data_IF_258044053858
#
_entry.id   IF_258044053858
#
_cell.length_a   1.000
_cell.length_b   1.000
_cell.length_c   1.000
_cell.angle_alpha   90.00
_cell.angle_beta   90.00
_cell.angle_gamma   90.00
#
_symmetry.space_group_name_H-M   'P 1'
#
loop_
_entity.id
_entity.type
_entity.pdbx_description
1 polymer ?
#
# COMPACT_ATOMS: atom_id res chain seq x y z
N UNK A 1 10.98 -69.23 -13.04
CA UNK A 1 10.27 -69.54 -11.56
C UNK A 1 10.98 -68.45 -10.87
N UNK A 2 10.39 -67.21 -10.06
CA UNK A 2 8.33 -67.20 -10.37
C UNK A 2 8.44 -65.86 -10.57
N UNK A 3 7.75 -64.95 -11.32
CA UNK A 3 7.07 -63.98 -11.57
C UNK A 3 6.34 -63.82 -10.42
N UNK A 4 6.23 -62.50 -9.49
CA UNK A 4 5.52 -61.77 -8.70
C UNK A 4 4.50 -60.41 -8.75
N UNK A 5 3.20 -60.82 -9.76
CA UNK A 5 2.56 -59.94 -9.69
C UNK A 5 2.03 -58.98 -8.55
N UNK A 6 1.63 -58.09 -8.64
CA UNK A 6 0.82 -57.65 -7.46
C UNK A 6 -0.20 -55.59 -8.01
N UNK A 7 -1.34 -56.25 -8.09
CA UNK A 7 -2.25 -55.55 -8.48
C UNK A 7 -2.32 -54.08 -8.02
N UNK A 8 -2.66 -53.49 -9.52
CA UNK A 8 -3.29 -52.05 -9.36
C UNK A 8 -4.66 -51.96 -8.46
N UNK A 9 -4.87 -51.16 -6.80
CA UNK A 9 -5.75 -50.45 -6.92
C UNK A 9 -6.68 -49.41 -7.03
N UNK A 10 -7.49 -49.26 -8.19
CA UNK A 10 -8.59 -48.22 -8.12
C UNK A 10 -9.08 -47.58 -7.35
N UNK A 11 -8.92 -46.47 -6.96
CA UNK A 11 -9.24 -45.80 -6.31
C UNK A 11 -9.76 -44.76 -7.09
N UNK A 12 -11.18 -45.40 -6.94
CA UNK A 12 -12.67 -44.17 -7.32
C UNK A 12 -12.89 -43.10 -6.53
N UNK A 13 -12.78 -41.76 -7.08
CA UNK A 13 -12.81 -40.84 -6.12
C UNK A 13 -14.70 -40.39 -6.65
N UNK A 14 -15.73 -40.78 -5.43
CA UNK A 14 -16.98 -39.92 -5.49
C UNK A 14 -17.20 -38.45 -5.41
N UNK A 15 -17.05 -37.99 -6.65
CA UNK A 15 -17.94 -36.89 -6.45
C UNK A 15 -18.85 -36.58 -5.83
N UNK A 16 -19.33 -36.23 -4.90
CA UNK A 16 -20.84 -35.90 -4.54
C UNK A 16 -21.02 -33.39 -4.66
N UNK A 17 -21.63 -34.00 -5.58
CA UNK A 17 -22.18 -32.25 -5.51
C UNK A 17 -23.04 -31.78 -4.36
N UNK A 18 -22.90 -30.63 -4.03
CA UNK A 18 -23.39 -29.60 -3.32
C UNK A 18 -25.34 -29.66 -3.87
N UNK A 19 -26.28 -30.09 -3.60
CA UNK A 19 -27.64 -29.76 -4.42
C UNK A 19 -27.52 -28.09 -4.02
N UNK A 20 -27.88 -27.23 -5.07
CA UNK A 20 -28.60 -25.96 -5.18
C UNK A 20 -30.43 -25.90 -4.72
N UNK A 21 -30.64 -25.65 -3.70
CA UNK A 21 -31.74 -25.59 -3.42
C UNK A 21 -32.62 -23.99 -3.92
N UNK A 22 -33.53 -24.15 -4.66
CA UNK A 22 -33.72 -22.69 -5.42
C UNK A 22 -35.34 -22.60 -4.68
N UNK A 23 -35.24 -21.67 -4.42
CA UNK A 23 -36.82 -21.08 -4.00
C UNK A 23 -37.01 -19.46 -4.06
N UNK A 24 -37.77 -19.99 -5.21
CA UNK A 24 -38.47 -18.88 -5.92
C UNK A 24 -39.31 -17.30 -5.39
N UNK A 25 -39.41 -16.42 -5.10
CA UNK A 25 -40.02 -15.26 -5.45
C UNK A 25 -41.69 -15.11 -4.59
N UNK A 26 -41.84 -14.06 -3.89
CA UNK A 26 -43.00 -13.27 -3.37
C UNK A 26 -42.88 -11.85 -3.35
N UNK A 27 -43.71 -11.63 -4.66
CA UNK A 27 -44.10 -10.16 -4.49
C UNK A 27 -45.44 -9.61 -4.40
N UNK A 28 -45.17 -8.14 -3.42
CA UNK A 28 -46.56 -7.54 -3.22
C UNK A 28 -45.93 -5.78 -3.06
N UNK A 29 -46.83 -5.20 -3.14
CA UNK A 29 -47.34 -4.23 -3.71
C UNK A 29 -47.23 -3.36 -2.13
N UNK A 30 -47.10 -1.62 -2.18
CA UNK A 30 -46.78 -0.53 -1.52
C UNK A 30 -48.66 -0.25 -1.46
N UNK A 31 -48.64 0.56 -0.49
CA UNK A 31 -49.78 2.36 -0.09
C UNK A 31 -49.40 3.23 -0.46
N UNK A 32 -49.59 3.72 -1.22
CA UNK A 32 -51.13 4.98 -1.89
C UNK A 32 -51.12 5.88 -0.55
N UNK A 33 -51.71 6.78 -1.28
CA UNK A 33 -52.41 7.96 -0.72
C UNK A 33 -51.91 9.21 0.05
N UNK A 34 -52.39 10.32 -0.34
CA UNK A 34 -52.10 11.57 0.09
C UNK A 34 -53.24 11.88 1.16
N UNK A 35 -53.11 13.17 1.93
CA UNK A 35 -53.73 14.28 1.05
C UNK A 35 -53.19 15.63 1.19
N UNK A 36 -53.79 16.83 -0.11
CA UNK A 36 -53.77 17.87 -0.27
C UNK A 36 -54.55 18.89 0.88
N UNK A 37 -53.70 19.94 0.82
CA UNK A 37 -54.47 21.49 0.57
C UNK A 37 -54.14 22.54 1.02
N UNK A 38 -54.70 23.70 0.79
CA UNK A 38 -53.47 24.74 -0.11
C UNK A 38 -53.72 26.08 0.53
N UNK A 39 -52.65 27.39 -0.16
CA UNK A 39 -53.16 28.77 -0.24
C UNK A 39 -52.49 29.85 0.89
N UNK A 40 -51.97 30.63 0.24
CA UNK A 40 -52.02 31.52 -0.59
C UNK A 40 -50.71 32.91 -0.62
N UNK A 41 -50.31 32.85 -1.54
CA UNK A 41 -49.92 34.49 -2.34
C UNK A 41 -50.36 36.05 -1.11
N UNK A 42 -49.61 36.90 -1.40
CA UNK A 42 -49.13 38.19 -1.74
C UNK A 42 -48.27 38.65 -1.17
N UNK A 43 -47.37 39.11 -2.51
CA UNK A 43 -47.28 40.39 -3.40
C UNK A 43 -46.35 41.54 -3.10
N UNK A 44 -45.12 41.91 -3.71
CA UNK A 44 -44.34 43.43 -3.84
C UNK A 44 -44.26 43.64 -3.05
N UNK A 45 -42.98 44.69 -2.99
CA UNK A 45 -42.59 45.65 -4.09
C UNK A 45 -41.06 45.93 -3.83
N UNK A 46 -40.32 46.11 -4.84
CA UNK A 46 -39.13 47.02 -5.13
C UNK A 46 -39.18 48.46 -4.98
N UNK A 47 -38.37 49.36 -4.63
CA UNK A 47 -37.75 50.59 -4.98
C UNK A 47 -36.48 50.43 -5.30
N UNK A 48 -36.06 51.54 -6.10
CA UNK A 48 -34.37 51.47 -6.52
C UNK A 48 -33.95 52.65 -5.91
N UNK A 49 -32.52 52.84 -5.82
CA UNK A 49 -31.88 54.27 -6.44
C UNK A 49 -31.92 54.78 -5.01
N UNK A 50 -30.28 55.69 -4.25
CA UNK A 50 -29.56 56.24 -5.03
C UNK A 50 -28.27 56.78 -4.25
N UNK A 51 -27.10 56.64 -4.73
CA UNK A 51 -25.70 56.64 -4.61
C UNK A 51 -25.94 58.08 -3.69
N UNK A 52 -24.27 57.93 -2.83
CA UNK A 52 -23.64 59.28 -2.20
C UNK A 52 -22.07 58.30 -2.20
N UNK A 53 -21.03 59.05 -3.36
CA UNK A 53 -20.16 59.60 -3.35
C UNK A 53 -19.07 58.90 -2.90
N UNK A 54 -17.79 58.69 -3.59
CA UNK A 54 -16.13 58.52 -3.60
C UNK A 54 -15.51 59.75 -3.13
N UNK A 55 -14.45 59.38 -2.70
CA UNK A 55 -13.52 58.65 -2.82
C UNK A 55 -12.15 58.43 -1.73
N UNK A 56 -11.80 56.82 -2.48
CA UNK A 56 -10.79 56.69 -1.21
C UNK A 56 -9.32 55.62 -2.59
N UNK A 57 -9.08 55.95 -3.88
CA UNK A 57 -8.61 55.13 -4.77
C UNK A 57 -6.76 55.54 -4.46
N UNK A 58 -6.51 55.95 -3.51
CA UNK A 58 -4.75 55.85 -3.08
C UNK A 58 -4.06 55.21 -1.84
N UNK A 59 -5.07 54.63 -1.10
CA UNK A 59 -4.30 53.66 -0.15
C UNK A 59 -4.01 52.16 -0.77
N UNK A 60 -4.47 52.07 -1.80
CA UNK A 60 -3.99 50.72 -2.51
C UNK A 60 -2.74 50.42 -3.23
N UNK A 61 -1.69 51.32 -3.32
CA UNK A 61 -0.30 51.49 -3.83
C UNK A 61 0.20 51.11 -3.20
N UNK A 62 0.55 51.30 -1.66
CA UNK A 62 1.62 50.89 -0.86
C UNK A 62 1.49 50.34 -0.23
N UNK A 63 0.44 49.68 0.07
CA UNK A 63 0.29 47.89 0.87
C UNK A 63 0.55 46.87 0.24
N UNK A 64 0.72 47.24 -1.53
CA UNK A 64 0.42 45.97 -2.29
C UNK A 64 2.33 46.24 -2.93
N UNK A 65 3.31 46.97 -2.26
CA UNK A 65 4.38 46.89 -2.84
C UNK A 65 5.14 46.21 -1.89
N UNK A 66 4.70 46.44 -0.31
CA UNK A 66 5.37 46.06 0.61
C UNK A 66 4.90 44.20 0.55
N UNK A 67 4.07 43.87 0.14
CA UNK A 67 3.46 42.53 0.38
C UNK A 67 3.95 41.78 -1.12
N UNK A 68 4.50 42.96 -2.52
CA UNK A 68 4.83 42.06 -3.47
C UNK A 68 6.59 41.64 -3.03
N UNK A 69 7.21 42.73 -2.23
CA UNK A 69 8.41 42.25 -1.69
C UNK A 69 8.75 41.41 -0.74
N UNK A 70 7.98 41.03 0.24
CA UNK A 70 8.06 40.16 1.54
C UNK A 70 7.31 38.63 0.46
N UNK A 71 6.74 38.26 -0.71
CA UNK A 71 6.23 37.22 -1.33
C UNK A 71 7.49 36.96 -2.11
N UNK A 72 7.95 37.94 -2.42
CA UNK A 72 9.31 37.26 -3.23
C UNK A 72 10.59 36.50 -2.45
N UNK A 73 10.64 37.03 -1.14
CA UNK A 73 11.39 36.37 -0.26
C UNK A 73 11.06 34.56 0.37
N UNK A 74 9.56 34.66 0.15
CA UNK A 74 9.77 33.24 0.47
C UNK A 74 9.81 32.21 -0.86
N UNK A 75 9.97 32.32 -1.70
CA UNK A 75 10.26 31.27 -3.04
C UNK A 75 11.53 30.76 -3.51
N UNK A 76 12.00 30.47 -2.60
CA UNK A 76 13.88 30.23 -2.48
C UNK A 76 13.07 28.32 -2.93
N UNK A 77 13.04 28.23 -4.16
CA UNK A 77 12.69 26.51 -4.26
C UNK A 77 14.09 25.90 -3.97
N UNK A 78 14.44 25.96 -2.70
CA UNK A 78 15.26 24.42 -2.30
C UNK A 78 15.30 23.07 -2.85
N UNK A 79 16.02 23.48 -4.30
CA UNK A 79 16.20 21.77 -4.76
C UNK A 79 16.85 20.91 -3.71
N UNK A 80 15.70 19.98 -3.38
CA UNK A 80 16.79 19.04 -2.66
C UNK A 80 17.54 17.78 -3.78
N UNK A 81 18.58 18.33 -3.89
CA UNK A 81 19.38 17.41 -4.81
C UNK A 81 19.65 16.02 -3.46
N UNK A 82 18.58 15.25 -4.12
CA UNK A 82 18.48 13.54 -3.14
C UNK A 82 19.93 13.03 -3.94
N UNK A 83 21.16 13.09 -3.11
CA UNK A 83 22.34 12.68 -3.15
C UNK A 83 22.06 11.36 -2.80
N UNK A 84 22.12 10.00 -3.44
CA UNK A 84 22.08 8.70 -3.12
C UNK A 84 23.54 8.28 -1.95
N UNK A 85 24.33 9.74 -2.08
CA UNK A 85 25.81 9.25 -1.21
C UNK A 85 25.74 8.91 0.23
N UNK A 86 24.53 9.15 0.91
CA UNK A 86 24.33 8.83 2.65
C UNK A 86 24.10 7.08 2.65
N UNK A 87 23.07 6.57 1.55
CA UNK A 87 23.06 5.66 1.53
C UNK A 87 24.61 4.71 1.29
N UNK A 88 25.06 5.29 0.23
CA UNK A 88 26.60 4.65 -0.22
C UNK A 88 27.64 4.54 0.68
N UNK A 89 27.66 5.20 2.20
CA UNK A 89 28.32 5.28 3.16
C UNK A 89 27.57 4.12 4.00
N UNK A 90 26.67 4.14 3.98
CA UNK A 90 25.94 3.14 5.03
C UNK A 90 26.76 1.52 4.59
N UNK A 91 26.48 1.41 3.14
CA UNK A 91 27.25 0.45 2.64
C UNK A 91 28.46 -0.02 2.92
N UNK A 92 29.33 1.26 3.12
CA UNK A 92 30.76 0.94 3.52
C UNK A 92 30.71 0.37 5.03
N UNK A 93 30.01 0.71 6.09
CA UNK A 93 29.82 -0.13 7.05
C UNK A 93 30.39 -1.36 7.31
N UNK A 94 31.38 -2.06 8.27
CA UNK A 94 31.79 -3.70 7.85
C UNK A 94 30.57 -4.54 8.81
N UNK A 95 28.84 -4.03 8.06
CA UNK A 95 27.40 -5.12 8.50
C UNK A 95 27.62 -5.70 7.72
N UNK A 96 28.38 -5.67 6.39
CA UNK A 96 27.98 -6.89 5.51
C UNK A 96 28.33 -8.26 6.19
N UNK A 97 29.26 -8.40 6.97
CA UNK A 97 29.58 -9.78 7.92
C UNK A 97 28.89 -9.92 8.98
N UNK A 98 28.48 -8.78 9.34
CA UNK A 98 27.35 -9.08 10.39
C UNK A 98 26.36 -9.85 10.31
N UNK A 99 25.40 -9.10 8.75
CA UNK A 99 24.14 -9.88 8.45
C UNK A 99 24.53 -10.66 7.78
N UNK A 100 25.88 -11.13 7.22
CA UNK A 100 26.34 -12.66 6.35
C UNK A 100 26.04 -13.81 7.94
N UNK A 101 26.97 -13.47 8.54
CA UNK A 101 26.96 -14.32 10.09
C UNK A 101 25.45 -14.32 11.05
N UNK A 102 24.83 -13.58 11.11
CA UNK A 102 23.23 -13.73 11.59
C UNK A 102 22.13 -14.56 10.55
N UNK A 103 22.50 -14.37 9.33
CA UNK A 103 21.95 -15.65 8.45
C UNK A 103 22.10 -16.80 7.77
N UNK A 104 23.83 -16.85 8.44
CA UNK A 104 24.49 -18.25 7.97
C UNK A 104 24.05 -19.43 8.19
N UNK A 105 23.22 -19.68 9.70
CA UNK A 105 22.24 -20.82 10.10
C UNK A 105 21.40 -21.59 8.97
N UNK A 106 20.69 -20.04 8.62
CA UNK A 106 19.23 -20.31 7.63
C UNK A 106 19.86 -21.11 6.21
N UNK A 107 21.19 -20.20 5.89
CA UNK A 107 21.70 -20.74 4.63
C UNK A 107 22.06 -22.02 4.28
N UNK A 108 22.63 -21.95 5.65
CA UNK A 108 22.78 -23.99 5.94
C UNK A 108 21.87 -24.61 5.69
N UNK A 109 20.68 -24.50 6.70
CA UNK A 109 19.34 -25.20 6.32
C UNK A 109 18.77 -25.21 5.14
N UNK A 110 18.72 -24.31 4.47
CA UNK A 110 17.93 -24.38 2.95
C UNK A 110 18.73 -24.78 2.23
N UNK A 111 20.44 -25.00 2.17
CA UNK A 111 20.89 -25.94 1.48
C UNK A 111 20.85 -27.17 1.88
N UNK A 112 20.92 -27.63 3.06
CA UNK A 112 20.71 -28.94 3.68
C UNK A 112 19.30 -29.57 2.84
N UNK A 113 18.42 -28.63 1.94
CA UNK A 113 17.16 -29.30 1.91
C UNK A 113 17.24 -29.87 0.12
N UNK A 114 18.55 -29.66 -0.42
CA UNK A 114 18.77 -30.02 -1.88
C UNK A 114 17.50 -29.77 -3.20
N UNK A 115 17.01 -28.38 -2.06
CA UNK A 115 15.78 -28.18 -3.35
C UNK A 115 16.62 -27.65 -5.00
N UNK A 116 15.19 -28.60 -5.84
CA UNK A 116 15.42 -27.87 -7.39
C UNK A 116 15.86 -26.65 -7.26
N UNK A 117 16.83 -25.91 -8.47
CA UNK A 117 17.32 -25.00 -8.82
C UNK A 117 16.30 -23.67 -9.13
N UNK A 118 15.05 -24.17 -9.37
CA UNK A 118 13.99 -23.47 -10.37
C UNK A 118 13.10 -22.81 -9.43
N UNK A 119 13.15 -23.72 -7.85
CA UNK A 119 12.22 -23.22 -6.69
C UNK A 119 12.53 -22.59 -5.95
N UNK A 120 14.26 -22.46 -5.84
CA UNK A 120 15.12 -21.27 -5.02
C UNK A 120 15.14 -20.15 -6.31
N UNK A 121 14.84 -20.20 -7.40
CA UNK A 121 15.03 -19.01 -8.22
C UNK A 121 13.89 -18.37 -8.05
N UNK A 122 12.80 -18.72 -8.44
CA UNK A 122 11.61 -18.25 -8.62
C UNK A 122 10.79 -18.41 -7.23
N UNK A 123 11.29 -19.11 -6.35
CA UNK A 123 10.54 -19.02 -4.83
C UNK A 123 10.39 -17.70 -4.35
N UNK A 124 11.37 -16.87 -4.19
CA UNK A 124 11.42 -15.55 -3.34
C UNK A 124 10.20 -14.94 -4.30
N UNK A 125 10.79 -14.85 -5.76
CA UNK A 125 9.62 -13.36 -6.57
C UNK A 125 8.05 -13.96 -6.22
N UNK A 126 8.14 -15.33 -6.86
CA UNK A 126 6.33 -15.83 -6.55
C UNK A 126 5.57 -15.44 -4.98
N UNK A 127 6.16 -16.27 -3.85
CA UNK A 127 5.87 -15.53 -2.45
C UNK A 127 5.98 -14.62 -2.43
N UNK A 128 6.52 -13.28 -2.73
CA UNK A 128 6.47 -11.71 -2.61
C UNK A 128 5.27 -11.56 -3.25
N UNK A 129 5.65 -11.87 -4.76
CA UNK A 129 4.09 -11.42 -4.97
C UNK A 129 2.64 -11.94 -4.57
N UNK A 130 2.90 -13.07 -4.32
CA UNK A 130 1.43 -13.78 -3.42
C UNK A 130 0.91 -12.29 -2.28
N UNK A 131 2.35 -11.79 -1.51
CA UNK A 131 2.08 -11.32 -0.28
C UNK A 131 1.90 -9.64 -1.12
N UNK A 132 2.74 -9.39 -1.79
CA UNK A 132 2.04 -7.89 -2.08
C UNK A 132 0.93 -7.61 -3.06
N UNK A 133 0.48 -8.46 -3.76
CA UNK A 133 -0.97 -8.07 -4.57
C UNK A 133 -1.97 -8.93 -3.14
N UNK A 134 -2.20 -10.25 -2.24
CA UNK A 134 -3.31 -10.49 -1.76
C UNK A 134 -3.17 -9.72 -0.30
N UNK A 135 -2.13 -9.31 0.49
CA UNK A 135 -1.84 -8.76 1.69
C UNK A 135 -1.57 -6.99 1.46
N UNK A 136 -0.85 -6.91 0.46
CA UNK A 136 -0.62 -5.75 0.50
C UNK A 136 -1.91 -4.95 -0.53
N UNK A 137 -1.68 -5.11 -1.70
CA UNK A 137 -3.17 -5.23 -2.63
C UNK A 137 -4.71 -4.98 -2.10
N UNK A 138 -4.76 -5.93 -1.23
CA UNK A 138 -6.16 -6.34 -0.73
C UNK A 138 -6.15 -5.43 0.72
N UNK A 139 -4.84 -5.49 1.54
CA UNK A 139 -5.26 -4.20 2.37
C UNK A 139 -5.05 -3.02 2.53
N UNK A 140 -4.75 -2.14 0.95
CA UNK A 140 -4.64 -0.74 0.70
C UNK A 140 -6.04 -0.51 -0.02
N UNK A 141 -6.92 -2.05 -0.24
CA UNK A 141 -8.18 -1.68 -0.75
C UNK A 141 -8.64 -1.44 0.40
N UNK A 142 -8.78 -2.43 1.62
CA UNK A 142 -8.80 -1.69 2.88
C UNK A 142 -9.07 -0.25 3.44
N UNK A 143 -8.04 -0.35 3.25
CA UNK A 143 -7.61 1.04 3.42
C UNK A 143 -8.25 2.07 3.44
N UNK A 144 -8.76 2.04 2.04
CA UNK A 144 -9.29 3.10 1.06
C UNK A 144 -11.21 2.96 1.22
N UNK A 145 -11.28 1.48 2.24
CA UNK A 145 -12.65 1.32 2.49
C UNK A 145 -13.23 2.30 3.83
N UNK A 146 -11.97 1.96 4.72
CA UNK A 146 -12.16 2.85 5.86
C UNK A 146 -12.19 4.32 5.57
N UNK A 147 -11.85 4.62 4.81
CA UNK A 147 -11.86 6.45 4.10
C UNK A 147 -13.31 6.53 3.80
N UNK A 148 -13.41 5.40 2.50
CA UNK A 148 -14.13 5.88 1.87
C UNK A 148 -16.38 5.65 2.04
N UNK A 149 -16.01 4.18 2.55
CA UNK A 149 -17.32 3.47 2.36
C UNK A 149 -18.35 4.17 3.59
N UNK A 150 -20.09 4.32 3.08
CA UNK A 150 -20.53 4.77 3.58
C UNK A 150 -21.54 3.74 4.80
N UNK A 151 -20.90 2.60 4.87
CA UNK A 151 -21.73 1.65 5.39
C UNK A 151 -20.78 1.34 6.68
N UNK A 152 -21.27 1.53 8.15
CA UNK A 152 -20.97 1.13 9.17
C UNK A 152 -20.41 0.34 9.41
N UNK A 153 -21.00 -0.80 9.03
CA UNK A 153 -20.43 -2.44 9.40
C UNK A 153 -18.99 -3.11 8.59
N UNK A 154 -19.27 -2.06 6.87
CA UNK A 154 -18.30 -2.51 5.94
C UNK A 154 -16.61 -1.78 6.55
N UNK A 155 -16.82 -0.51 7.24
CA UNK A 155 -15.94 0.27 8.28
C UNK A 155 -15.26 -0.39 8.87
N UNK A 156 -16.57 -1.46 10.06
CA UNK A 156 -15.86 -1.61 11.20
C UNK A 156 -15.52 -3.19 10.83
N UNK A 157 -15.43 -3.93 9.79
CA UNK A 157 -14.27 -4.90 9.26
C UNK A 157 -13.98 -4.62 8.35
N UNK A 158 -13.25 -3.48 7.45
CA UNK A 158 -12.26 -3.16 7.13
C UNK A 158 -11.04 -2.63 8.27
N UNK A 159 -11.78 -2.04 9.13
CA UNK A 159 -10.60 -1.00 10.24
C UNK A 159 -9.73 -2.52 10.78
N UNK A 160 -10.77 -3.65 11.00
CA UNK A 160 -10.09 -4.95 11.75
C UNK A 160 -9.42 -5.49 10.59
N UNK A 161 -9.78 -5.76 9.47
CA UNK A 161 -8.56 -6.60 8.69
C UNK A 161 -7.42 -5.92 8.28
N UNK A 162 -7.97 -4.51 7.80
CA UNK A 162 -6.65 -3.78 7.33
C UNK A 162 -4.81 -3.99 7.88
N UNK A 163 -5.28 -3.49 9.16
CA UNK A 163 -4.09 -4.00 9.96
C UNK A 163 -3.43 -5.25 9.92
N UNK A 164 -4.11 -6.59 10.27
CA UNK A 164 -3.54 -7.46 10.34
C UNK A 164 -3.58 -7.98 8.67
N UNK A 165 -4.03 -7.63 7.74
CA UNK A 165 -3.01 -7.73 6.19
C UNK A 165 -2.04 -7.11 6.67
N UNK A 166 -1.91 -6.18 6.35
CA UNK A 166 -0.84 -5.18 6.37
C UNK A 166 0.40 -5.43 7.41
N UNK A 167 0.10 -5.35 8.49
CA UNK A 167 0.94 -6.04 9.88
C UNK A 167 1.53 -7.95 9.17
N UNK A 168 1.02 -8.34 8.54
CA UNK A 168 1.07 -9.68 7.63
C UNK A 168 2.06 -8.94 6.64
N UNK A 169 1.49 -8.39 5.86
CA UNK A 169 2.75 -7.88 4.85
C UNK A 169 3.95 -7.85 4.90
N UNK A 170 3.82 -6.75 6.09
CA UNK A 170 5.15 -6.31 6.81
C UNK A 170 6.52 -7.73 7.49
N UNK A 171 5.34 -8.43 7.96
CA UNK A 171 5.53 -9.65 8.34
C UNK A 171 7.03 -10.99 7.34
N UNK A 172 5.75 -11.17 6.12
CA UNK A 172 6.36 -11.73 5.13
C UNK A 172 7.42 -10.80 4.18
N UNK A 173 7.50 -9.28 4.11
CA UNK A 173 8.26 -8.80 3.48
C UNK A 173 9.73 -8.90 4.45
N UNK A 174 9.43 -8.62 5.39
CA UNK A 174 10.86 -8.74 6.60
C UNK A 174 11.42 -9.90 5.84
N UNK A 175 10.93 -11.21 6.18
CA UNK A 175 11.31 -12.17 5.84
C UNK A 175 11.76 -12.72 4.63
N UNK A 176 11.13 -12.18 3.54
CA UNK A 176 11.45 -11.83 1.88
C UNK A 176 12.90 -11.17 2.07
N UNK A 177 13.21 -10.18 2.77
CA UNK A 177 14.25 -9.35 2.51
C UNK A 177 15.26 -10.46 3.37
N UNK A 178 15.31 -11.05 4.34
CA UNK A 178 16.16 -11.58 4.43
C UNK A 178 16.88 -13.07 3.29
N UNK A 179 15.71 -13.79 2.89
CA UNK A 179 15.65 -14.31 1.45
C UNK A 179 16.94 -13.76 0.84
N UNK A 180 15.77 -12.26 -0.04
CA UNK A 180 16.82 -11.47 -0.87
C UNK A 180 18.43 -11.28 -0.63
N UNK A 181 18.58 -10.79 0.27
CA UNK A 181 19.90 -10.62 0.86
C UNK A 181 20.99 -12.20 1.25
N UNK A 182 20.78 -13.19 1.33
CA UNK A 182 20.89 -14.34 1.02
C UNK A 182 21.64 -14.78 -0.15
N UNK A 183 20.25 -14.59 -0.85
CA UNK A 183 20.78 -14.54 -2.12
C UNK A 183 21.96 -13.89 -3.00
N UNK A 184 21.96 -13.05 -2.38
CA UNK A 184 22.83 -11.70 -2.96
C UNK A 184 24.22 -11.83 -2.29
N UNK A 185 24.17 -12.35 -1.32
CA UNK A 185 25.30 -12.90 -0.43
C UNK A 185 25.95 -14.14 -1.18
N UNK A 186 25.43 -14.88 -1.47
CA UNK A 186 26.18 -16.34 -2.53
C UNK A 186 26.26 -15.86 -3.44
N UNK A 187 26.13 -14.87 -4.44
CA UNK A 187 26.57 -14.30 -5.71
C UNK A 187 27.78 -13.15 -5.50
N UNK A 188 28.32 -13.29 -4.63
CA UNK A 188 29.42 -12.01 -4.68
C UNK A 188 29.29 -10.52 -4.59
N UNK A 189 27.96 -10.58 -4.95
CA UNK A 189 27.51 -9.08 -5.39
C UNK A 189 27.18 -7.76 -4.41
N UNK A 190 27.67 -6.47 -4.30
CA UNK A 190 27.22 -5.71 -3.40
C UNK A 190 25.95 -5.34 -3.57
N UNK A 191 25.39 -5.61 -2.07
CA UNK A 191 24.05 -5.02 -2.00
C UNK A 191 23.41 -4.24 -2.38
N UNK A 192 23.76 -3.11 -2.56
CA UNK A 192 23.34 -1.56 -2.40
C UNK A 192 23.74 -0.93 -4.06
N UNK A 193 24.17 -1.78 -5.17
CA UNK A 193 23.99 -1.92 -6.44
C UNK A 193 23.07 -2.36 -6.88
N UNK A 194 22.40 -3.46 -6.52
CA UNK A 194 21.03 -3.80 -7.06
C UNK A 194 19.92 -2.86 -6.76
N UNK A 195 19.32 -2.41 -8.26
CA UNK A 195 18.11 -1.54 -7.67
C UNK A 195 16.65 -1.61 -6.92
N UNK A 196 16.52 -3.26 -7.05
CA UNK A 196 15.53 -4.41 -6.50
C UNK A 196 16.02 -4.11 -4.85
N UNK A 197 16.98 -4.67 -4.87
CA UNK A 197 17.59 -4.57 -3.43
C UNK A 197 17.44 -3.06 -2.40
N UNK A 198 18.51 -2.10 -2.84
CA UNK A 198 17.82 -0.52 -2.47
C UNK A 198 16.35 0.22 -2.54
N UNK A 199 15.38 -0.67 -3.40
CA UNK A 199 14.07 -0.09 -3.14
C UNK A 199 13.18 -0.99 -2.51
N UNK A 200 13.93 -2.41 -1.85
CA UNK A 200 13.13 -2.88 -1.40
C UNK A 200 13.41 -2.90 0.58
N UNK A 201 14.89 -2.44 0.22
CA UNK A 201 15.16 -1.92 1.92
C UNK A 201 14.55 -0.52 2.43
N UNK A 202 14.26 0.23 1.26
CA UNK A 202 13.77 1.97 1.11
C UNK A 202 12.40 1.09 1.75
N UNK A 203 11.42 0.69 0.80
CA UNK A 203 10.05 0.27 1.16
C UNK A 203 10.05 -0.25 2.33
N UNK A 204 10.32 -1.26 2.89
CA UNK A 204 10.65 -1.70 4.31
C UNK A 204 10.71 -0.95 5.35
N UNK A 205 11.57 0.31 5.45
CA UNK A 205 11.86 1.33 6.07
C UNK A 205 10.76 2.18 6.01
N UNK A 206 10.24 2.67 5.38
CA UNK A 206 8.96 3.28 4.82
C UNK A 206 7.62 2.71 5.20
N UNK A 207 7.82 1.40 4.97
CA UNK A 207 6.96 0.77 6.04
C UNK A 207 6.28 0.73 7.36
N UNK A 208 7.67 0.37 7.69
CA UNK A 208 7.65 0.56 9.32
C UNK A 208 7.28 1.71 9.65
N UNK A 209 7.93 3.21 9.27
CA UNK A 209 7.10 4.43 10.00
C UNK A 209 5.23 4.38 9.68
N UNK A 210 5.03 3.54 8.73
CA UNK A 210 3.70 3.59 7.97
C UNK A 210 2.47 2.83 9.40
N UNK A 211 3.57 1.90 9.75
CA UNK A 211 2.58 0.95 10.92
C UNK A 211 2.74 1.43 11.80
N UNK A 212 3.38 2.81 12.50
CA UNK A 212 4.07 3.11 13.85
C UNK A 212 3.20 4.27 13.52
N UNK A 213 2.11 5.04 12.28
CA UNK A 213 2.00 6.11 11.98
C UNK A 213 0.21 6.44 12.77
N UNK A 214 -0.11 5.44 12.71
CA UNK A 214 -1.36 4.90 13.72
C UNK A 214 -1.50 5.14 14.74
N UNK A 215 -0.44 4.80 15.49
CA UNK A 215 -0.08 5.54 16.98
C UNK A 215 -0.24 6.59 17.69
N UNK A 216 -0.18 7.74 16.68
CA UNK A 216 -0.35 9.28 16.88
C UNK A 216 -1.20 9.83 16.34
N UNK A 217 -2.37 8.86 15.47
CA UNK A 217 -3.81 10.02 15.16
C UNK A 217 -4.44 10.20 16.31
N UNK A 218 -4.56 9.78 17.72
CA UNK A 218 -5.40 10.74 18.52
C UNK A 218 -4.88 11.97 18.59
N UNK A 219 -3.48 12.29 18.63
CA UNK A 219 -2.38 13.24 18.98
C UNK A 219 -2.90 14.34 17.62
N UNK A 220 -2.57 13.96 16.43
CA UNK A 220 -2.56 14.59 14.85
C UNK A 220 -3.53 14.12 14.19
N UNK A 221 -4.87 14.67 14.38
CA UNK A 221 -5.63 13.89 13.35
C UNK A 221 -4.99 13.94 11.88
N UNK A 222 -4.35 15.19 11.62
CA UNK A 222 -3.52 15.42 10.03
C UNK A 222 -2.72 14.08 9.68
N UNK A 223 -2.33 13.19 10.65
CA UNK A 223 -1.20 12.08 10.57
C UNK A 223 -2.55 10.91 9.60
N UNK A 224 -3.76 11.01 9.63
CA UNK A 224 -4.29 9.86 8.90
C UNK A 224 -4.42 10.27 7.37
N UNK A 225 -4.23 11.54 6.85
CA UNK A 225 -3.80 11.59 5.32
C UNK A 225 -2.43 11.58 5.27
N UNK A 226 -1.94 11.89 6.01
CA UNK A 226 -0.57 11.58 5.47
C UNK A 226 -0.47 9.80 5.67
N UNK A 227 -0.60 9.34 6.47
CA UNK A 227 -1.00 7.81 6.36
C UNK A 227 -1.66 7.11 4.87
N UNK A 228 -2.74 7.83 4.50
CA UNK A 228 -3.29 7.16 3.47
C UNK A 228 -2.23 7.86 2.38
N UNK A 229 -1.46 8.68 1.70
CA UNK A 229 -0.50 9.14 1.10
C UNK A 229 0.65 8.42 1.01
N UNK A 230 0.83 8.27 1.97
CA UNK A 230 2.49 7.58 2.13
C UNK A 230 1.91 5.92 1.86
N UNK A 231 1.15 5.53 2.56
CA UNK A 231 0.77 4.36 2.35
C UNK A 231 0.76 3.71 1.01
N UNK A 232 -0.09 4.57 -0.49
CA UNK A 232 -0.35 4.47 -1.54
C UNK A 232 0.73 4.71 -1.81
N UNK A 233 1.75 5.60 -1.87
CA UNK A 233 3.11 5.47 -2.48
C UNK A 233 4.25 4.48 -2.18
N UNK A 234 4.06 3.89 -1.26
CA UNK A 234 4.96 2.69 -0.90
C UNK A 234 4.72 1.68 -1.38
N UNK A 235 2.92 1.44 -2.33
CA UNK A 235 2.79 0.38 -2.71
C UNK A 235 3.27 0.57 -3.99
N UNK A 236 3.40 1.88 -4.50
CA UNK A 236 4.26 2.19 -5.92
C UNK A 236 5.19 1.98 -6.00
N UNK A 237 5.79 1.95 -4.80
CA UNK A 237 7.05 2.09 -4.68
C UNK A 237 7.77 0.31 -4.57
N UNK A 238 6.99 -0.60 -3.98
CA UNK A 238 6.76 -1.88 -4.03
C UNK A 238 6.51 -2.92 -5.59
N UNK A 239 5.59 -2.23 -6.27
CA UNK A 239 5.31 -2.81 -7.94
C UNK A 239 6.31 -2.08 -8.30
N UNK A 240 7.22 -0.71 -8.30
CA UNK A 240 8.47 -0.57 -9.10
C UNK A 240 9.04 -1.98 -8.49
N UNK A 241 9.45 -2.31 -6.89
CA UNK A 241 10.70 -3.19 -6.55
C UNK A 241 10.28 -4.25 -7.68
N UNK A 242 8.75 -4.97 -7.45
CA UNK A 242 8.51 -5.92 -7.78
C UNK A 242 9.06 -6.02 -9.28
N UNK A 243 8.67 -5.15 -10.02
CA UNK A 243 9.25 -4.78 -11.60
C UNK A 243 10.51 -5.50 -11.80
N UNK A 244 11.45 -4.39 -11.28
CA UNK A 244 13.32 -4.91 -11.05
C UNK A 244 13.47 -6.26 -10.81
N UNK A 245 12.45 -6.56 -9.55
CA UNK A 245 12.89 -8.16 -9.11
C UNK A 245 12.83 -9.34 -10.11
N UNK A 246 11.28 -8.94 -10.71
CA UNK A 246 10.77 -10.03 -12.17
C UNK A 246 12.31 -9.66 -13.20
N UNK A 247 12.56 -8.11 -13.47
CA UNK A 247 13.58 -8.23 -14.47
C UNK A 247 14.85 -9.01 -13.96
N UNK A 248 15.49 -8.23 -13.24
CA UNK A 248 16.23 -9.88 -12.30
C UNK A 248 16.22 -11.22 -12.50
N UNK A 249 14.77 -11.89 -12.39
CA UNK A 249 14.94 -13.38 -12.26
C UNK A 249 14.99 -13.67 -13.71
N UNK A 250 14.72 -12.61 -14.82
CA UNK A 250 15.32 -12.87 -16.38
C UNK A 250 16.59 -12.90 -16.81
N UNK A 251 17.24 -11.90 -15.95
CA UNK A 251 18.75 -11.66 -16.03
C UNK A 251 19.67 -12.47 -15.87
N UNK A 252 19.54 -13.59 -15.28
CA UNK A 252 20.28 -14.72 -14.55
C UNK A 252 20.25 -16.47 -15.73
#
# INVERSE_FOLDING_TARGET
MAMASASAASLTFRFQSPQLSSSSSFLAKPPSSLPLSPAAITTTVRPTLRCKYFPQAQAQAQEQEDKVELREKKNESLLFSFSPLPFLYLAALPGAGAVSSAFGPFVELVKSWNLPDWLVHWGHPANMAVVLFAMGGYGSYLGFRIRFADNVAEKAYAKDLHPKLLGGMFFFFALGATGGITSLLTSDKPIFESPHAVTAITGLALLTIQTISPALFEENPGLRNFHGILGSAIMVLFLVNAALGFQLGFSY
#
